data_IF_640070335362
#
_entry.id   IF_640070335362
#
_cell.length_a   1.000
_cell.length_b   1.000
_cell.length_c   1.000
_cell.angle_alpha   90.00
_cell.angle_beta   90.00
_cell.angle_gamma   90.00
#
_symmetry.space_group_name_H-M   'P 1'
#
loop_
_entity.id
_entity.type
_entity.pdbx_description
1 polymer ?
#
# COMPACT_ATOMS: atom_id res chain seq x y z
N UNK A 1 10.35 71.95 -62.08
CA UNK A 1 10.05 71.17 -63.76
C UNK A 1 8.53 71.44 -63.37
N UNK A 2 7.45 72.41 -64.11
CA UNK A 2 6.50 72.51 -65.02
C UNK A 2 5.20 71.93 -63.74
N UNK A 3 3.98 72.65 -63.31
CA UNK A 3 3.31 73.19 -63.77
C UNK A 3 1.83 72.38 -64.12
N UNK A 4 0.61 72.13 -63.89
CA UNK A 4 0.05 73.55 -62.89
C UNK A 4 -0.74 73.63 -61.80
N UNK A 5 -1.41 74.64 -61.31
CA UNK A 5 -2.63 75.87 -61.54
C UNK A 5 -3.70 74.82 -61.55
N UNK A 6 -4.73 75.07 -60.63
CA UNK A 6 -6.07 75.84 -60.44
C UNK A 6 -7.05 75.76 -59.53
N UNK A 7 -7.29 76.80 -58.73
CA UNK A 7 -8.36 76.45 -58.35
C UNK A 7 -9.94 76.10 -58.92
N UNK A 8 -11.10 76.27 -58.07
CA UNK A 8 -11.43 76.43 -56.41
C UNK A 8 -13.17 76.23 -56.31
N UNK A 9 -13.49 75.60 -54.87
CA UNK A 9 -14.78 76.34 -54.60
C UNK A 9 -15.19 74.88 -54.47
N UNK A 10 -16.56 75.33 -53.95
CA UNK A 10 -17.40 75.89 -52.39
C UNK A 10 -18.14 74.74 -51.67
N UNK A 11 -18.59 75.47 -50.82
CA UNK A 11 -19.59 75.18 -49.78
C UNK A 11 -19.62 73.68 -48.87
N UNK A 12 -19.44 73.91 -47.76
CA UNK A 12 -20.35 74.26 -46.42
C UNK A 12 -21.92 73.26 -47.02
N UNK A 13 -22.10 72.65 -45.80
CA UNK A 13 -22.10 73.09 -44.04
C UNK A 13 -22.29 72.03 -42.64
N UNK A 14 -21.81 72.31 -41.80
CA UNK A 14 -22.13 72.60 -40.91
C UNK A 14 -23.22 71.71 -39.98
N UNK A 15 -22.63 70.95 -39.02
CA UNK A 15 -23.51 70.32 -38.12
C UNK A 15 -24.09 71.25 -37.15
N UNK A 16 -25.63 70.41 -36.71
CA UNK A 16 -25.89 71.03 -35.68
C UNK A 16 -26.97 69.70 -35.04
N UNK A 17 -26.74 69.45 -33.57
CA UNK A 17 -27.26 68.63 -32.83
C UNK A 17 -28.78 67.71 -33.00
N UNK A 18 -28.65 66.56 -32.56
CA UNK A 18 -30.57 65.70 -31.69
C UNK A 18 -29.85 64.46 -31.66
N UNK A 19 -30.14 63.77 -30.50
CA UNK A 19 -31.23 63.91 -29.28
C UNK A 19 -31.21 62.75 -28.62
N UNK A 20 -31.56 62.81 -27.44
CA UNK A 20 -31.11 61.56 -26.84
C UNK A 20 -32.65 60.31 -26.92
N UNK A 21 -31.99 59.42 -26.83
CA UNK A 21 -32.70 57.99 -27.81
C UNK A 21 -32.32 56.93 -27.32
N UNK A 22 -32.78 56.21 -25.97
CA UNK A 22 -32.66 54.83 -25.55
C UNK A 22 -33.14 54.00 -26.32
N UNK A 23 -31.95 53.41 -27.14
CA UNK A 23 -32.45 51.63 -27.32
C UNK A 23 -32.23 51.03 -26.32
N UNK A 24 -33.42 50.41 -25.42
CA UNK A 24 -33.59 48.70 -25.33
C UNK A 24 -33.29 48.33 -26.13
N UNK A 25 -32.28 47.45 -25.23
CA UNK A 25 -32.06 45.92 -26.79
C UNK A 25 -32.96 45.14 -26.11
N UNK A 26 -33.44 45.18 -26.88
CA UNK A 26 -35.08 44.33 -27.24
C UNK A 26 -34.58 42.90 -27.31
N UNK A 27 -34.34 42.45 -26.37
CA UNK A 27 -34.09 40.58 -26.38
C UNK A 27 -35.28 40.25 -27.04
N UNK A 28 -34.65 39.52 -28.46
CA UNK A 28 -35.68 38.98 -29.51
C UNK A 28 -35.61 37.51 -28.98
N UNK A 29 -36.48 36.89 -27.93
CA UNK A 29 -36.89 35.96 -27.41
C UNK A 29 -36.67 34.96 -29.12
N UNK A 30 -35.87 34.63 -29.72
CA UNK A 30 -35.97 33.60 -30.73
C UNK A 30 -37.56 32.31 -30.47
N UNK A 31 -38.02 32.13 -30.75
CA UNK A 31 -39.10 31.55 -31.16
C UNK A 31 -38.10 29.83 -30.79
N UNK A 32 -38.44 29.43 -29.59
CA UNK A 32 -37.74 27.80 -29.65
C UNK A 32 -38.62 26.69 -30.86
N UNK A 33 -37.28 26.41 -31.23
CA UNK A 33 -36.94 25.64 -32.76
C UNK A 33 -38.56 24.56 -32.67
N UNK A 34 -39.37 24.01 -33.35
CA UNK A 34 -40.55 23.26 -33.55
C UNK A 34 -40.22 21.72 -34.48
N UNK A 35 -40.02 20.58 -33.57
CA UNK A 35 -39.90 19.48 -34.74
C UNK A 35 -40.70 19.45 -35.94
N UNK A 36 -39.87 19.48 -36.68
CA UNK A 36 -40.70 19.45 -38.20
C UNK A 36 -41.73 18.07 -38.26
N UNK A 37 -42.69 19.15 -38.98
CA UNK A 37 -44.34 17.80 -39.32
C UNK A 37 -44.02 16.69 -40.46
N UNK A 38 -43.05 17.19 -40.89
CA UNK A 38 -42.47 15.79 -42.31
C UNK A 38 -41.16 15.54 -41.96
N UNK A 39 -40.90 14.66 -41.39
CA UNK A 39 -39.24 14.20 -40.68
C UNK A 39 -38.46 13.67 -41.68
N UNK A 40 -37.99 14.30 -42.51
CA UNK A 40 -36.81 14.13 -43.97
C UNK A 40 -35.48 14.10 -42.86
N UNK A 41 -34.68 13.85 -43.66
CA UNK A 41 -33.09 13.68 -43.19
C UNK A 41 -32.34 15.23 -43.00
N UNK A 42 -32.99 15.73 -44.17
CA UNK A 42 -33.14 17.30 -44.22
C UNK A 42 -33.69 18.16 -43.31
N UNK A 43 -34.60 18.15 -42.85
CA UNK A 43 -35.51 18.70 -41.76
C UNK A 43 -35.23 18.42 -40.48
N UNK A 44 -34.47 17.16 -40.60
CA UNK A 44 -33.98 16.80 -38.96
C UNK A 44 -32.97 17.51 -38.72
N UNK A 45 -31.64 17.36 -39.84
CA UNK A 45 -30.16 18.25 -39.94
C UNK A 45 -30.58 20.16 -39.38
N UNK A 46 -31.82 20.30 -40.38
CA UNK A 46 -31.67 22.02 -39.95
C UNK A 46 -32.21 22.29 -38.66
N UNK A 47 -33.48 21.51 -38.02
CA UNK A 47 -33.78 21.28 -36.77
C UNK A 47 -32.43 21.43 -35.56
N UNK A 48 -31.43 20.46 -36.23
CA UNK A 48 -30.47 19.94 -35.09
C UNK A 48 -29.57 21.46 -35.38
N UNK A 49 -29.25 21.85 -36.05
CA UNK A 49 -28.45 23.04 -36.47
C UNK A 49 -29.19 24.24 -35.64
N UNK A 50 -30.98 24.86 -35.71
CA UNK A 50 -31.32 25.65 -34.81
C UNK A 50 -31.03 25.24 -33.04
N UNK A 51 -30.94 24.10 -32.80
CA UNK A 51 -30.54 23.22 -31.28
C UNK A 51 -29.17 23.52 -31.44
N UNK A 52 -27.94 23.43 -31.70
CA UNK A 52 -26.97 23.79 -31.65
C UNK A 52 -26.99 25.41 -31.40
N UNK A 53 -27.19 26.11 -32.56
CA UNK A 53 -27.66 27.35 -32.46
C UNK A 53 -28.13 28.07 -31.14
N UNK A 54 -29.27 27.45 -30.19
CA UNK A 54 -29.43 27.63 -29.58
C UNK A 54 -28.64 27.45 -27.97
N UNK A 55 -27.67 26.17 -28.20
CA UNK A 55 -26.50 25.77 -27.33
C UNK A 55 -25.76 26.70 -27.18
N UNK A 56 -25.02 27.41 -28.54
CA UNK A 56 -24.27 27.99 -28.56
C UNK A 56 -24.67 29.57 -27.75
N UNK A 57 -25.76 29.74 -27.58
CA UNK A 57 -26.13 30.96 -27.50
C UNK A 57 -26.95 31.33 -25.68
N UNK A 58 -26.50 29.74 -25.16
CA UNK A 58 -27.61 29.42 -23.89
C UNK A 58 -26.48 30.49 -22.87
N UNK A 59 -26.93 31.63 -22.08
CA UNK A 59 -26.39 31.76 -21.02
C UNK A 59 -26.68 31.31 -19.49
N UNK A 60 -27.80 30.07 -19.29
CA UNK A 60 -28.01 30.00 -18.21
C UNK A 60 -28.27 28.17 -17.98
N UNK A 61 -28.41 27.61 -16.44
CA UNK A 61 -28.59 26.28 -16.52
C UNK A 61 -29.99 25.97 -17.49
N UNK A 62 -31.20 26.63 -17.04
CA UNK A 62 -32.42 27.05 -17.60
C UNK A 62 -32.60 27.36 -19.43
N UNK A 63 -31.45 28.23 -19.69
CA UNK A 63 -31.42 27.75 -21.30
C UNK A 63 -30.89 26.39 -22.15
N UNK A 64 -29.82 25.78 -21.26
CA UNK A 64 -29.52 24.25 -21.46
C UNK A 64 -30.43 23.04 -21.37
N UNK A 65 -31.25 23.29 -20.22
CA UNK A 65 -32.47 22.21 -19.83
C UNK A 65 -33.25 22.58 -20.91
N UNK A 66 -33.53 23.69 -21.75
CA UNK A 66 -34.73 23.60 -22.77
C UNK A 66 -34.15 23.46 -23.98
N UNK A 67 -32.99 23.38 -24.02
CA UNK A 67 -31.83 22.73 -25.62
C UNK A 67 -31.97 20.58 -25.36
N UNK A 68 -31.62 20.84 -24.01
CA UNK A 68 -31.68 19.01 -23.82
C UNK A 68 -33.52 18.96 -23.68
N UNK A 69 -34.20 19.45 -23.66
CA UNK A 69 -35.60 18.81 -23.96
C UNK A 69 -36.12 18.99 -25.39
N UNK A 70 -35.08 19.95 -26.08
CA UNK A 70 -35.43 20.16 -27.41
C UNK A 70 -34.91 18.70 -28.55
N UNK A 71 -33.30 18.38 -27.83
CA UNK A 71 -32.32 17.22 -28.34
C UNK A 71 -33.18 16.05 -27.84
N UNK A 72 -33.90 16.01 -27.02
CA UNK A 72 -35.00 14.92 -26.55
C UNK A 72 -35.97 14.57 -27.64
N UNK A 73 -37.10 15.97 -27.95
CA UNK A 73 -37.66 15.52 -29.00
C UNK A 73 -37.44 15.53 -30.21
N UNK A 74 -35.88 15.82 -30.88
CA UNK A 74 -35.13 15.56 -31.79
C UNK A 74 -34.85 14.04 -32.01
N UNK A 75 -34.60 13.37 -30.87
CA UNK A 75 -34.25 11.95 -30.71
C UNK A 75 -35.97 11.34 -31.09
N UNK A 76 -36.61 11.77 -30.47
CA UNK A 76 -37.89 11.13 -30.17
C UNK A 76 -38.18 11.34 -32.07
N UNK A 77 -38.20 12.00 -32.56
CA UNK A 77 -38.64 12.64 -33.59
C UNK A 77 -37.88 11.66 -35.15
N UNK A 78 -36.52 11.65 -35.04
CA UNK A 78 -35.44 10.49 -35.51
C UNK A 78 -36.03 9.45 -35.81
N UNK A 79 -36.52 8.60 -34.33
CA UNK A 79 -37.05 7.18 -33.84
C UNK A 79 -38.24 6.99 -34.66
N UNK A 80 -39.37 8.03 -34.74
CA UNK A 80 -40.50 8.14 -35.74
C UNK A 80 -40.64 7.76 -36.94
N UNK A 81 -39.07 8.86 -37.92
CA UNK A 81 -38.92 9.07 -38.82
C UNK A 81 -39.12 7.94 -39.97
N UNK A 82 -39.37 8.03 -40.99
CA UNK A 82 -39.76 6.76 -41.91
C UNK A 82 -38.40 7.51 -42.78
N UNK A 83 -36.96 7.30 -42.55
CA UNK A 83 -35.70 7.06 -43.16
C UNK A 83 -35.37 6.08 -43.73
N UNK A 84 -34.65 6.11 -44.60
CA UNK A 84 -33.57 4.64 -45.19
C UNK A 84 -33.28 3.90 -44.21
N UNK A 85 -33.32 2.32 -44.16
CA UNK A 85 -32.71 1.94 -43.59
C UNK A 85 -31.23 1.25 -44.46
N UNK A 86 -30.12 1.64 -44.16
CA UNK A 86 -28.80 1.01 -44.46
C UNK A 86 -29.19 -0.49 -45.28
N UNK A 87 -27.98 -0.72 -46.29
CA UNK A 87 -27.89 -1.90 -46.46
C UNK A 87 -27.37 -3.09 -45.94
N UNK A 88 -27.53 -4.13 -44.89
CA UNK A 88 -26.95 -4.81 -44.07
C UNK A 88 -25.70 -5.52 -44.75
N UNK A 89 -25.33 -6.01 -46.08
CA UNK A 89 -24.80 -6.29 -47.08
C UNK A 89 -23.48 -5.46 -46.97
N UNK A 90 -23.59 -4.67 -47.23
CA UNK A 90 -22.45 -3.06 -47.47
C UNK A 90 -22.31 -2.20 -45.65
N UNK A 91 -21.03 -2.19 -45.93
CA UNK A 91 -20.28 -1.63 -44.69
C UNK A 91 -20.31 -0.14 -44.59
N UNK A 92 -19.94 0.25 -46.26
CA UNK A 92 -20.10 1.84 -46.41
C UNK A 92 -21.90 2.30 -46.90
N UNK A 93 -22.53 1.50 -46.68
CA UNK A 93 -23.87 2.36 -46.74
C UNK A 93 -24.30 3.24 -45.97
N UNK A 94 -25.30 4.50 -46.57
CA UNK A 94 -25.31 5.59 -45.79
C UNK A 94 -26.52 5.30 -45.13
N UNK A 95 -26.02 5.79 -43.84
CA UNK A 95 -26.73 5.23 -42.61
C UNK A 95 -27.62 6.80 -41.87
N UNK A 96 -28.34 7.43 -42.58
CA UNK A 96 -29.09 8.66 -42.03
C UNK A 96 -30.13 8.53 -41.06
N UNK A 97 -29.93 7.96 -40.24
CA UNK A 97 -30.86 8.01 -38.99
C UNK A 97 -29.43 7.65 -38.01
N UNK A 98 -28.03 6.46 -38.18
CA UNK A 98 -26.98 6.96 -37.40
C UNK A 98 -25.97 8.09 -37.44
N UNK A 99 -26.38 8.64 -38.50
CA UNK A 99 -26.09 10.16 -38.56
C UNK A 99 -26.03 11.29 -37.40
N UNK A 100 -27.67 10.99 -37.69
CA UNK A 100 -28.54 12.11 -36.83
C UNK A 100 -28.85 11.65 -35.51
N UNK A 101 -28.41 10.38 -35.26
CA UNK A 101 -28.03 9.28 -33.53
C UNK A 101 -26.94 10.55 -33.01
N UNK A 102 -25.99 10.19 -33.80
CA UNK A 102 -24.88 10.57 -33.71
C UNK A 102 -24.60 12.01 -33.19
N UNK A 103 -25.06 12.63 -34.52
CA UNK A 103 -25.45 14.38 -34.09
C UNK A 103 -26.01 14.54 -32.87
N UNK A 104 -26.95 13.98 -32.46
CA UNK A 104 -27.44 14.13 -31.25
C UNK A 104 -26.73 14.15 -29.81
N UNK A 105 -25.83 13.10 -30.34
CA UNK A 105 -25.06 12.52 -28.64
C UNK A 105 -24.03 13.60 -28.92
N UNK A 106 -23.43 13.91 -30.32
CA UNK A 106 -22.32 15.40 -29.70
C UNK A 106 -23.09 16.45 -29.64
N UNK A 107 -24.24 17.23 -29.80
CA UNK A 107 -25.05 18.24 -29.00
C UNK A 107 -25.27 17.83 -27.22
N UNK A 108 -25.46 16.72 -26.93
CA UNK A 108 -25.78 16.12 -25.75
C UNK A 108 -24.59 16.49 -24.62
N UNK A 109 -23.24 15.87 -25.31
CA UNK A 109 -21.76 15.89 -25.48
C UNK A 109 -21.51 17.65 -24.77
N UNK A 110 -21.95 18.44 -25.99
CA UNK A 110 -22.15 19.81 -25.98
C UNK A 110 -22.64 20.95 -24.54
N UNK A 111 -23.96 19.86 -24.25
CA UNK A 111 -24.55 20.19 -23.31
C UNK A 111 -24.15 20.22 -22.02
N UNK A 112 -23.56 19.25 -21.66
CA UNK A 112 -22.68 18.61 -20.44
C UNK A 112 -21.65 19.37 -20.48
N UNK A 113 -20.91 19.59 -21.37
CA UNK A 113 -19.33 20.42 -21.25
C UNK A 113 -20.06 22.22 -21.08
N UNK A 114 -21.08 22.52 -21.52
CA UNK A 114 -21.65 23.87 -21.22
C UNK A 114 -22.18 24.28 -19.18
N UNK A 115 -22.59 23.03 -19.22
CA UNK A 115 -23.27 22.80 -17.75
C UNK A 115 -22.37 23.32 -16.54
N UNK A 116 -22.76 24.38 -15.49
CA UNK A 116 -21.93 24.91 -14.71
C UNK A 116 -21.32 24.41 -13.80
N UNK A 117 -19.86 24.43 -12.89
CA UNK A 117 -20.14 23.32 -11.93
C UNK A 117 -20.97 23.91 -10.76
N UNK A 118 -21.25 23.08 -9.82
CA UNK A 118 -22.42 22.67 -8.63
C UNK A 118 -21.56 22.96 -7.15
N UNK A 119 -22.50 23.68 -6.37
CA UNK A 119 -21.60 23.16 -4.86
C UNK A 119 -21.33 21.75 -4.88
N UNK A 120 -22.05 20.67 -5.51
CA UNK A 120 -21.85 19.16 -5.37
C UNK A 120 -20.69 18.87 -5.77
N UNK A 121 -19.98 19.20 -6.86
CA UNK A 121 -18.68 19.64 -7.53
C UNK A 121 -17.16 19.91 -6.25
N UNK A 122 -17.75 21.06 -6.10
CA UNK A 122 -17.03 21.45 -4.57
C UNK A 122 -16.73 20.74 -3.49
N UNK A 123 -17.80 19.76 -3.24
CA UNK A 123 -18.14 19.28 -1.99
C UNK A 123 -17.30 17.84 -2.46
N UNK A 124 -17.28 17.38 -3.21
CA UNK A 124 -16.63 16.01 -4.00
C UNK A 124 -15.42 16.41 -4.07
N UNK A 125 -14.80 17.85 -4.48
CA UNK A 125 -13.44 17.53 -4.81
C UNK A 125 -13.11 18.29 -2.99
N UNK A 126 -13.48 18.51 -2.13
CA UNK A 126 -13.08 19.12 -0.38
C UNK A 126 -12.88 17.32 0.06
N UNK A 127 -13.87 16.27 -0.09
CA UNK A 127 -13.72 15.24 0.20
C UNK A 127 -12.86 14.16 -0.60
N UNK A 128 -12.57 14.54 -1.63
CA UNK A 128 -11.16 14.19 -2.17
C UNK A 128 -9.78 14.63 -1.74
N UNK A 129 -9.58 15.77 -1.36
CA UNK A 129 -8.55 15.97 -0.60
C UNK A 129 -8.27 15.72 0.98
N UNK A 130 -9.53 15.68 1.74
CA UNK A 130 -10.06 14.89 2.86
C UNK A 130 -9.40 13.79 3.27
N UNK A 131 -9.78 13.02 2.02
CA UNK A 131 -9.30 11.31 1.58
C UNK A 131 -7.85 11.32 1.35
N UNK A 132 -6.97 12.91 0.64
CA UNK A 132 -5.60 12.30 0.54
C UNK A 132 -4.83 12.75 1.73
N UNK A 133 -5.83 13.58 2.60
CA UNK A 133 -5.25 14.31 3.85
C UNK A 133 -4.77 12.92 4.85
N UNK A 134 -6.31 11.91 4.93
CA UNK A 134 -6.17 10.58 5.82
C UNK A 134 -5.32 9.46 5.51
N UNK A 135 -5.18 9.41 4.43
CA UNK A 135 -4.81 8.14 3.86
C UNK A 135 -3.40 8.29 3.56
N UNK A 136 -2.73 9.25 3.69
CA UNK A 136 -0.98 9.47 3.58
C UNK A 136 -0.53 9.27 4.58
N UNK A 137 0.63 8.69 4.86
CA UNK A 137 1.84 9.07 5.60
C UNK A 137 2.66 10.20 5.33
N UNK A 138 2.90 11.65 6.13
CA UNK A 138 3.21 12.59 5.86
C UNK A 138 4.28 12.50 6.76
N UNK A 139 5.30 13.09 6.81
CA UNK A 139 6.88 13.65 7.42
C UNK A 139 6.04 14.65 8.66
N UNK A 140 7.28 14.94 9.35
CA UNK A 140 6.90 16.15 10.41
C UNK A 140 6.68 17.69 9.31
N UNK A 141 7.53 17.30 8.62
CA UNK A 141 7.76 18.66 7.87
C UNK A 141 6.78 18.89 6.64
N UNK A 142 6.05 17.33 5.76
CA UNK A 142 4.73 17.39 5.13
C UNK A 142 3.17 17.90 5.80
N UNK A 143 3.44 17.05 7.12
CA UNK A 143 2.27 17.57 7.94
C UNK A 143 2.18 18.91 8.75
N UNK A 144 3.01 19.50 9.21
CA UNK A 144 3.28 21.30 9.14
C UNK A 144 3.08 21.75 7.67
N UNK A 145 2.70 21.08 6.35
CA UNK A 145 2.71 21.83 5.25
C UNK A 145 1.32 21.80 5.01
N UNK A 146 0.55 20.29 4.96
CA UNK A 146 -0.84 19.50 5.02
C UNK A 146 -1.74 20.79 5.76
N UNK A 147 -1.14 20.76 7.14
CA UNK A 147 -2.18 21.92 8.44
C UNK A 147 -2.02 23.22 7.74
N UNK A 148 -1.00 23.87 7.38
CA UNK A 148 -1.27 24.94 6.92
C UNK A 148 -1.78 25.21 5.42
N UNK A 149 -2.20 24.64 4.84
CA UNK A 149 -2.25 24.35 3.67
C UNK A 149 -3.99 24.10 3.82
N UNK A 150 -4.58 23.07 4.41
CA UNK A 150 -6.26 22.91 5.05
C UNK A 150 -6.52 24.23 5.64
N UNK A 151 -5.83 25.00 6.76
CA UNK A 151 -6.26 25.88 7.42
C UNK A 151 -6.31 27.41 6.12
N UNK A 152 -5.55 27.34 5.66
CA UNK A 152 -5.65 28.75 4.47
C UNK A 152 -7.09 28.29 2.93
N UNK A 153 -6.88 27.13 3.45
CA UNK A 153 -8.07 26.54 2.01
C UNK A 153 -9.51 26.42 3.16
N UNK A 154 -9.55 26.40 4.14
CA UNK A 154 -10.57 26.93 5.31
C UNK A 154 -11.32 28.22 5.31
N UNK A 155 -9.95 28.57 5.91
CA UNK A 155 -10.42 30.47 5.31
C UNK A 155 -10.75 31.32 4.18
N UNK A 156 -10.37 30.84 3.34
CA UNK A 156 -10.74 31.47 2.32
C UNK A 156 -12.22 30.80 1.63
N UNK A 157 -12.02 29.25 1.51
CA UNK A 157 -13.83 29.11 1.73
C UNK A 157 -14.93 29.60 2.50
N UNK A 158 -14.61 29.68 4.15
CA UNK A 158 -15.41 30.54 4.58
C UNK A 158 -15.39 32.26 3.87
N UNK A 159 -14.75 32.65 3.45
CA UNK A 159 -14.70 34.16 2.63
C UNK A 159 -15.63 33.63 1.49
N UNK A 160 -15.52 32.75 0.77
CA UNK A 160 -16.05 32.57 -0.50
C UNK A 160 -17.78 32.26 0.01
N UNK A 161 -18.11 31.04 0.85
CA UNK A 161 -19.47 30.87 1.24
C UNK A 161 -20.38 32.46 2.16
N UNK A 162 -19.32 32.99 2.78
CA UNK A 162 -19.64 34.42 3.72
C UNK A 162 -20.51 35.13 2.35
N UNK A 163 -19.94 35.24 1.73
CA UNK A 163 -19.90 36.39 0.09
C UNK A 163 -21.53 35.94 -0.53
N UNK A 164 -21.58 34.86 -0.75
CA UNK A 164 -23.19 34.09 -1.42
C UNK A 164 -24.07 33.64 -0.23
N UNK A 165 -23.68 32.56 0.78
CA UNK A 165 -24.75 31.96 1.37
C UNK A 165 -24.44 32.59 2.81
N UNK A 166 -24.21 33.60 3.08
CA UNK A 166 -23.88 34.18 5.19
C UNK A 166 -24.71 33.36 6.05
N UNK A 167 -26.06 33.06 6.06
CA UNK A 167 -27.15 32.17 6.95
C UNK A 167 -26.47 31.02 6.59
N UNK A 168 -25.41 30.02 5.68
CA UNK A 168 -24.67 28.50 5.83
C UNK A 168 -24.04 28.84 6.61
N UNK A 169 -23.06 29.57 7.09
CA UNK A 169 -22.18 29.51 8.04
C UNK A 169 -22.76 30.06 9.63
N UNK A 170 -23.74 30.63 9.79
CA UNK A 170 -24.22 30.79 11.03
C UNK A 170 -25.32 29.45 11.56
N UNK A 171 -25.56 28.73 10.03
CA UNK A 171 -26.37 27.43 10.76
C UNK A 171 -25.67 25.84 10.64
N UNK A 172 -24.30 26.27 10.21
CA UNK A 172 -23.30 25.02 10.24
C UNK A 172 -23.70 24.29 11.66
N UNK A 173 -23.26 22.82 11.53
CA UNK A 173 -23.34 22.58 12.50
C UNK A 173 -22.10 22.41 13.34
N UNK A 174 -20.66 22.49 12.41
CA UNK A 174 -19.36 22.49 12.99
C UNK A 174 -18.73 23.71 12.31
N UNK A 175 -17.76 24.54 13.08
CA UNK A 175 -17.41 25.75 12.51
C UNK A 175 -15.95 25.30 12.53
N UNK A 176 -15.19 25.10 10.89
CA UNK A 176 -13.97 24.28 10.76
C UNK A 176 -13.19 25.40 11.25
N UNK A 177 -13.45 26.47 11.08
CA UNK A 177 -12.09 27.42 11.62
C UNK A 177 -12.23 27.23 13.13
N UNK A 178 -12.52 26.89 14.32
CA UNK A 178 -12.87 26.55 15.47
C UNK A 178 -12.44 25.48 15.41
N UNK A 179 -12.18 24.49 14.38
CA UNK A 179 -11.91 23.09 14.69
C UNK A 179 -9.91 23.06 14.56
N UNK A 180 -9.96 24.04 13.79
CA UNK A 180 -8.33 24.60 13.70
C UNK A 180 -7.63 25.37 14.71
N UNK A 181 -8.26 25.93 15.42
CA UNK A 181 -7.98 27.08 17.04
C UNK A 181 -7.33 26.25 17.69
N UNK A 182 -6.12 26.87 17.84
CA UNK A 182 -5.42 26.82 19.09
C UNK A 182 -6.29 26.87 20.40
N UNK A 183 -5.88 25.67 21.47
CA UNK A 183 -6.82 26.19 22.54
C UNK A 183 -6.66 27.67 23.38
N UNK A 184 -7.39 27.98 23.88
CA UNK A 184 -7.32 29.00 24.41
C UNK A 184 -6.34 29.81 25.91
N UNK A 185 -6.44 27.99 26.66
CA UNK A 185 -5.61 28.44 27.63
C UNK A 185 -4.82 27.63 27.99
N UNK A 186 -3.63 28.76 28.62
CA UNK A 186 -3.01 28.82 29.80
C UNK A 186 -1.57 27.80 29.47
N UNK A 187 -0.29 27.83 28.88
CA UNK A 187 1.08 28.21 29.56
C UNK A 187 2.04 28.52 28.46
N UNK A 188 3.17 29.34 28.92
CA UNK A 188 4.38 29.41 28.35
C UNK A 188 5.29 27.97 27.85
N UNK A 189 4.18 27.06 27.28
CA UNK A 189 5.24 26.17 26.48
C UNK A 189 5.65 26.53 24.82
N UNK A 190 7.09 26.46 24.82
CA UNK A 190 7.85 26.99 23.52
C UNK A 190 7.36 26.51 22.17
N UNK A 191 6.33 25.81 21.84
CA UNK A 191 6.15 24.96 20.80
C UNK A 191 4.32 24.71 20.50
N UNK A 192 4.21 25.27 19.58
CA UNK A 192 2.70 25.01 19.14
C UNK A 192 2.72 23.23 19.27
N UNK A 193 1.52 22.44 19.85
CA UNK A 193 1.21 21.48 19.43
C UNK A 193 0.79 20.89 17.99
N UNK A 194 1.21 20.05 16.94
CA UNK A 194 0.91 20.29 15.81
C UNK A 194 -0.42 19.42 15.53
N UNK A 195 -1.39 20.83 14.80
CA UNK A 195 -2.89 20.35 14.43
C UNK A 195 -3.21 18.67 13.90
N UNK A 196 -3.47 17.38 14.69
CA UNK A 196 -3.69 16.14 14.32
C UNK A 196 -4.68 15.92 12.72
N UNK A 197 -4.09 15.03 12.59
CA UNK A 197 -4.82 14.61 11.32
C UNK A 197 -6.57 14.78 11.01
N UNK A 198 -6.65 13.68 11.90
CA UNK A 198 -7.83 13.88 12.47
C UNK A 198 -9.02 15.20 12.59
N UNK A 199 -7.99 16.12 12.97
CA UNK A 199 -8.73 17.48 13.18
C UNK A 199 -9.16 18.21 11.95
N UNK A 200 -7.70 17.99 11.09
CA UNK A 200 -7.73 18.42 9.72
C UNK A 200 -8.48 17.60 8.83
N UNK A 201 -9.22 16.79 8.56
CA UNK A 201 -10.13 16.17 7.73
C UNK A 201 -11.40 16.76 8.25
N UNK A 202 -11.59 16.23 10.07
CA UNK A 202 -13.21 16.63 9.97
C UNK A 202 -12.70 18.41 9.44
N UNK A 203 -12.37 19.19 9.94
CA UNK A 203 -12.49 20.62 9.47
C UNK A 203 -12.84 20.96 7.85
N UNK A 204 -12.34 19.88 6.88
CA UNK A 204 -12.94 19.80 5.42
C UNK A 204 -13.89 19.02 5.50
N UNK A 205 -14.37 17.64 6.11
CA UNK A 205 -15.79 17.53 6.08
C UNK A 205 -16.57 18.69 6.38
N UNK A 206 -16.66 19.63 7.66
CA UNK A 206 -17.03 20.43 7.83
C UNK A 206 -17.50 21.70 6.51
N UNK A 207 -16.28 21.94 5.68
CA UNK A 207 -16.12 22.56 4.95
C UNK A 207 -17.45 22.27 3.25
N UNK A 208 -17.28 21.01 3.38
CA UNK A 208 -17.92 19.92 2.40
C UNK A 208 -19.59 20.08 2.48
N UNK A 209 -19.71 19.53 3.87
CA UNK A 209 -21.11 19.87 4.27
C UNK A 209 -21.96 20.83 4.48
N UNK A 210 -21.16 22.12 5.01
CA UNK A 210 -21.11 23.62 4.74
C UNK A 210 -21.59 24.35 3.36
N UNK A 211 -21.00 23.38 2.05
CA UNK A 211 -21.14 23.55 1.17
C UNK A 211 -22.14 23.35 0.62
N UNK A 212 -22.85 21.95 0.50
CA UNK A 212 -23.98 21.23 0.66
C UNK A 212 -25.36 22.02 0.89
N UNK A 213 -25.12 22.62 2.22
CA UNK A 213 -25.79 23.01 2.88
C UNK A 213 -26.41 24.81 2.83
N UNK A 214 -25.76 24.88 1.98
CA UNK A 214 -25.90 26.24 1.40
C UNK A 214 -26.43 26.07 -0.61
N UNK A 215 -26.57 24.77 -0.79
CA UNK A 215 -27.42 24.70 -1.54
C UNK A 215 -27.07 25.91 -2.75
N UNK A 216 -25.78 26.10 -3.04
CA UNK A 216 -26.17 27.48 -4.47
C UNK A 216 -26.55 26.95 -5.70
N UNK A 217 -26.55 28.00 -6.19
CA UNK A 217 -27.49 28.13 -7.53
C UNK A 217 -26.17 28.08 -8.78
N UNK A 218 -25.85 27.10 -9.38
CA UNK A 218 -25.44 27.45 -10.33
C UNK A 218 -24.84 28.47 -11.62
N UNK A 219 -26.22 29.48 -11.98
CA UNK A 219 -26.34 30.91 -12.41
C UNK A 219 -26.06 31.71 -11.20
N UNK A 220 -26.99 31.80 -10.35
CA UNK A 220 -26.80 33.03 -9.51
C UNK A 220 -25.71 33.39 -8.41
N UNK A 221 -24.90 32.08 -8.32
CA UNK A 221 -23.69 31.51 -7.36
C UNK A 221 -22.63 31.31 -8.10
N UNK A 222 -22.39 31.15 -9.45
CA UNK A 222 -20.93 31.10 -10.14
C UNK A 222 -19.86 31.43 -9.91
N UNK A 223 -19.97 32.80 -9.25
CA UNK A 223 -18.59 33.15 -8.81
C UNK A 223 -17.92 32.66 -7.43
N UNK A 224 -19.00 32.53 -6.27
CA UNK A 224 -18.42 31.50 -5.59
C UNK A 224 -18.02 30.20 -5.52
N UNK A 225 -19.07 29.78 -6.49
CA UNK A 225 -18.57 28.22 -6.54
C UNK A 225 -17.19 27.93 -7.53
N UNK A 226 -16.87 28.98 -8.25
CA UNK A 226 -15.85 29.16 -9.13
C UNK A 226 -14.94 29.71 -8.10
N UNK A 227 -14.72 30.44 -7.13
CA UNK A 227 -14.01 31.11 -6.02
C UNK A 227 -13.51 29.94 -5.28
N UNK A 228 -14.89 28.96 -4.80
CA UNK A 228 -14.43 27.61 -3.92
C UNK A 228 -13.59 26.39 -5.29
N UNK A 229 -13.80 25.83 -6.40
CA UNK A 229 -12.86 25.26 -6.86
C UNK A 229 -11.63 25.44 -7.13
N UNK A 230 -11.38 26.93 -7.04
CA UNK A 230 -9.98 27.11 -7.21
C UNK A 230 -9.24 27.18 -6.01
N UNK A 231 -9.74 27.47 -5.31
CA UNK A 231 -9.34 26.96 -3.46
C UNK A 231 -9.18 26.11 -3.57
N UNK A 232 -10.02 24.59 -3.47
CA UNK A 232 -9.81 23.15 -3.97
C UNK A 232 -9.03 23.07 -4.40
N UNK A 233 -8.42 23.49 -5.84
CA UNK A 233 -7.45 23.29 -6.39
C UNK A 233 -5.84 23.63 -6.42
N UNK A 234 -6.17 25.09 -5.41
CA UNK A 234 -4.67 25.23 -4.29
C UNK A 234 -4.22 24.86 -3.27
N UNK A 235 -5.82 24.01 -2.43
CA UNK A 235 -5.37 22.85 -1.95
C UNK A 235 -4.70 21.59 -2.29
N UNK A 236 -5.54 20.95 -3.05
CA UNK A 236 -4.56 19.83 -4.12
C UNK A 236 -3.15 19.76 -4.33
N UNK A 237 -2.86 21.00 -4.97
CA UNK A 237 -1.74 21.25 -5.71
C UNK A 237 -0.52 21.27 -4.07
N UNK A 238 -1.05 22.13 -3.05
CA UNK A 238 -0.43 22.50 -1.39
C UNK A 238 0.00 20.42 -1.12
N UNK A 239 -0.95 19.78 -1.16
CA UNK A 239 -0.85 18.55 -0.88
C UNK A 239 -0.06 17.36 -1.53
N UNK A 240 0.02 18.00 -2.86
CA UNK A 240 0.60 17.19 -3.47
C UNK A 240 2.34 17.55 -3.53
N UNK A 241 2.51 18.76 -3.09
CA UNK A 241 3.71 19.36 -3.15
C UNK A 241 4.33 18.91 -1.34
N UNK A 242 3.49 18.40 -0.82
CA UNK A 242 4.12 18.30 0.90
C UNK A 242 4.85 16.67 1.32
N UNK A 243 5.59 16.77 1.83
CA UNK A 243 6.22 15.39 2.29
C UNK A 243 5.84 14.71 2.49
N UNK A 244 5.90 13.25 1.56
CA UNK A 244 5.26 12.41 1.77
C UNK A 244 6.59 11.52 2.88
N UNK A 245 6.16 10.30 3.49
CA UNK A 245 6.60 9.50 4.02
C UNK A 245 7.79 8.62 3.13
N UNK A 246 7.33 8.30 1.97
CA UNK A 246 8.12 7.62 0.79
C UNK A 246 8.85 8.35 0.34
N UNK A 247 8.62 9.50 0.44
CA UNK A 247 9.77 10.46 -0.21
C UNK A 247 10.89 10.81 0.35
N UNK A 248 11.09 10.53 1.42
CA UNK A 248 12.09 9.95 2.75
C UNK A 248 13.50 9.29 1.72
N UNK A 249 14.59 9.32 2.17
CA UNK A 249 15.85 8.59 1.98
C UNK A 249 15.59 7.81 2.63
N UNK A 250 15.87 6.49 2.69
CA UNK A 250 16.00 4.61 3.49
C UNK A 250 16.72 5.40 4.70
N UNK A 251 17.73 6.29 4.56
CA UNK A 251 18.98 6.54 5.94
C UNK A 251 17.97 7.48 6.93
N UNK A 252 16.97 8.55 5.98
CA UNK A 252 16.76 9.68 7.24
C UNK A 252 15.39 9.13 7.74
N UNK A 253 14.27 7.98 6.55
CA UNK A 253 13.17 7.31 7.16
C UNK A 253 14.30 6.54 8.76
N UNK A 254 14.73 5.85 8.69
CA UNK A 254 15.56 4.97 9.97
C UNK A 254 16.30 5.93 10.69
N UNK A 255 16.42 7.17 10.41
CA UNK A 255 16.86 8.04 11.89
C UNK A 255 15.77 8.59 12.48
N UNK A 256 14.31 8.71 11.69
CA UNK A 256 13.41 9.26 12.71
C UNK A 256 12.36 7.96 13.06
N UNK A 257 12.73 6.85 12.55
CA UNK A 257 12.38 5.86 13.92
C UNK A 257 13.21 4.95 14.28
N UNK A 258 14.49 5.92 14.58
CA UNK A 258 15.68 5.85 15.56
C UNK A 258 16.77 4.77 15.72
N UNK A 259 16.71 4.24 14.61
CA UNK A 259 17.94 3.26 14.33
C UNK A 259 18.73 3.52 14.41
N UNK A 260 18.94 5.18 14.62
CA UNK A 260 20.74 5.10 14.71
C UNK A 260 21.42 5.80 15.90
N UNK A 261 20.43 6.04 17.10
CA UNK A 261 20.01 6.50 18.60
C UNK A 261 20.72 5.20 18.95
N UNK A 262 20.92 4.42 18.71
CA UNK A 262 22.11 3.34 19.68
C UNK A 262 23.64 3.74 19.48
N UNK A 263 23.93 4.43 18.27
CA UNK A 263 25.42 4.56 17.91
C UNK A 263 26.05 5.44 18.88
N UNK A 264 27.31 5.14 19.22
CA UNK A 264 28.11 6.01 20.03
C UNK A 264 29.44 6.09 19.07
N UNK A 265 30.33 5.98 19.51
CA UNK A 265 31.69 5.74 18.71
C UNK A 265 31.86 4.17 17.76
N UNK A 266 31.99 4.56 16.36
CA UNK A 266 31.70 3.61 15.48
C UNK A 266 32.76 3.48 14.73
N UNK A 267 33.39 2.46 14.10
CA UNK A 267 34.65 2.49 13.41
C UNK A 267 34.24 2.06 11.78
N UNK A 268 32.92 1.07 11.78
CA UNK A 268 33.09 -0.14 10.33
C UNK A 268 31.70 0.84 9.63
N UNK A 269 32.15 0.57 8.65
CA UNK A 269 31.08 0.85 7.41
C UNK A 269 30.32 -0.09 6.35
N UNK A 270 29.12 -0.02 6.35
CA UNK A 270 28.40 0.87 6.58
C UNK A 270 28.02 1.34 7.82
N UNK A 271 27.16 2.72 8.55
CA UNK A 271 26.68 2.72 9.39
C UNK A 271 26.12 2.27 10.08
N UNK A 272 24.85 1.98 9.25
CA UNK A 272 24.09 1.01 9.71
C UNK A 272 24.11 -0.36 9.88
N UNK A 273 25.76 -0.70 9.32
CA UNK A 273 26.09 -2.00 10.34
C UNK A 273 26.66 -1.99 11.69
N UNK A 274 27.00 -1.21 11.77
CA UNK A 274 27.41 -0.34 13.39
C UNK A 274 26.32 -0.58 14.33
N UNK A 275 25.08 0.38 13.79
CA UNK A 275 23.86 0.26 14.85
C UNK A 275 23.33 -0.43 14.36
N UNK A 276 23.18 -2.03 13.80
CA UNK A 276 22.89 -3.11 13.42
C UNK A 276 23.41 -4.26 14.83
N UNK A 277 24.54 -4.11 15.10
CA UNK A 277 25.61 -4.81 16.23
C UNK A 277 25.48 -4.41 17.23
N UNK A 278 24.87 -2.71 17.50
CA UNK A 278 24.71 -2.12 18.74
C UNK A 278 22.77 -2.48 19.13
N UNK A 279 22.46 -2.85 18.02
CA UNK A 279 21.20 -3.53 18.29
C UNK A 279 20.83 -4.71 18.71
N UNK A 280 21.61 -5.46 18.04
CA UNK A 280 22.12 -7.22 18.45
C UNK A 280 22.63 -7.28 19.47
N UNK A 281 23.36 -6.60 20.47
CA UNK A 281 24.10 -6.92 21.81
C UNK A 281 22.55 -6.14 22.93
N UNK A 282 21.61 -5.14 22.59
CA UNK A 282 20.85 -4.66 23.06
C UNK A 282 19.09 -5.78 23.04
N UNK A 283 19.82 -6.48 22.31
CA UNK A 283 18.14 -7.41 21.98
C UNK A 283 17.18 -6.85 21.06
N UNK A 284 17.24 -5.89 20.35
CA UNK A 284 16.34 -4.77 19.80
C UNK A 284 15.45 -5.71 18.42
N UNK A 285 14.81 -6.55 18.81
CA UNK A 285 14.36 -7.55 17.62
C UNK A 285 13.66 -6.78 16.78
N UNK A 286 12.71 -5.64 17.23
CA UNK A 286 12.03 -4.90 16.17
C UNK A 286 12.49 -4.24 14.98
N UNK A 287 14.10 -3.42 15.55
CA UNK A 287 14.82 -2.61 14.62
C UNK A 287 15.95 -3.62 13.88
N UNK A 288 16.14 -4.50 14.25
CA UNK A 288 16.91 -5.81 13.03
C UNK A 288 16.01 -5.85 11.72
N UNK A 289 14.71 -6.27 12.67
CA UNK A 289 13.56 -6.66 11.21
C UNK A 289 13.43 -5.10 10.72
N UNK A 290 13.62 -4.19 11.03
CA UNK A 290 13.20 -2.73 10.03
C UNK A 290 14.62 -2.45 9.55
N UNK A 291 15.55 -2.86 9.77
CA UNK A 291 17.02 -3.45 9.32
C UNK A 291 16.86 -4.28 8.09
N UNK A 292 16.00 -5.37 8.06
CA UNK A 292 15.94 -6.44 7.46
C UNK A 292 14.90 -5.92 6.04
N UNK A 293 13.86 -4.87 6.15
CA UNK A 293 12.77 -4.71 4.73
C UNK A 293 13.50 -3.32 4.67
N UNK A 294 14.18 -2.66 5.50
CA UNK A 294 14.32 -1.29 4.37
C UNK A 294 16.19 -1.20 3.87
N UNK A 295 16.90 -2.13 4.72
CA UNK A 295 18.53 -1.91 4.03
C UNK A 295 18.18 -3.07 2.88
N UNK A 296 17.47 -3.21 1.95
CA UNK A 296 17.38 -4.24 0.67
C UNK A 296 18.42 -4.85 0.46
N UNK A 297 20.07 -4.08 0.67
CA UNK A 297 21.25 -4.69 0.52
C UNK A 297 21.74 -6.12 0.57
N UNK A 298 22.03 -7.29 0.17
CA UNK A 298 22.27 -8.26 -0.12
C UNK A 298 23.84 -8.65 1.47
N UNK A 299 24.50 -7.42 1.51
CA UNK A 299 25.16 -7.37 2.68
C UNK A 299 24.60 -6.95 4.05
N UNK A 300 23.55 -6.12 4.39
CA UNK A 300 22.56 -5.53 5.11
C UNK A 300 22.12 -6.88 5.46
N UNK A 301 21.29 -7.33 4.33
CA UNK A 301 20.44 -8.75 4.62
C UNK A 301 20.89 -10.32 5.47
N UNK A 302 22.26 -10.15 4.94
CA UNK A 302 23.15 -11.71 5.55
C UNK A 302 23.61 -10.82 7.31
N UNK A 303 24.09 -9.43 7.46
CA UNK A 303 24.32 -9.00 8.76
C UNK A 303 22.80 -9.33 9.36
N UNK A 304 21.80 -9.45 9.02
CA UNK A 304 20.10 -9.25 9.90
C UNK A 304 20.16 -10.21 9.95
N UNK A 305 20.33 -11.38 8.94
CA UNK A 305 20.01 -13.22 9.55
C UNK A 305 21.19 -13.72 10.42
N UNK A 306 22.41 -13.33 10.38
CA UNK A 306 23.32 -13.53 11.30
C UNK A 306 23.05 -13.09 12.55
N UNK A 307 22.88 -11.96 12.35
CA UNK A 307 22.35 -11.01 14.21
C UNK A 307 21.17 -11.96 14.53
N UNK A 308 20.01 -12.61 13.69
CA UNK A 308 19.28 -13.47 13.98
C UNK A 308 19.52 -14.88 14.83
N UNK A 309 20.47 -14.88 13.92
CA UNK A 309 21.08 -16.50 14.47
C UNK A 309 22.23 -16.28 15.57
N UNK A 310 22.85 -15.83 15.67
CA UNK A 310 23.66 -15.32 17.05
C UNK A 310 22.77 -15.29 18.32
N UNK A 311 21.88 -14.61 18.17
CA UNK A 311 20.67 -14.11 19.14
C UNK A 311 20.18 -15.15 19.69
N UNK A 312 19.23 -16.21 18.31
CA UNK A 312 18.62 -17.63 18.65
C UNK A 312 17.42 -17.13 19.87
N UNK A 313 17.24 -18.13 20.64
CA UNK A 313 16.19 -17.89 21.75
C UNK A 313 15.75 -15.91 21.83
N UNK A 314 16.57 -15.39 21.81
CA UNK A 314 16.56 -14.43 22.44
C UNK A 314 15.87 -13.22 21.42
N UNK A 315 16.30 -13.62 19.98
CA UNK A 315 15.65 -12.83 18.92
C UNK A 315 14.21 -13.36 18.38
N UNK A 316 13.53 -14.47 19.54
CA UNK A 316 12.29 -15.37 19.23
C UNK A 316 11.24 -14.43 19.53
N UNK A 317 10.60 -13.70 18.56
CA UNK A 317 9.05 -12.99 18.58
C UNK A 317 8.18 -13.64 17.91
N UNK A 318 7.01 -12.72 17.75
CA UNK A 318 6.85 -13.79 16.75
C UNK A 318 6.65 -12.79 15.38
N UNK A 319 6.73 -11.47 15.01
CA UNK A 319 7.06 -11.54 14.13
C UNK A 319 8.04 -11.47 13.16
N UNK A 320 9.31 -11.65 14.29
CA UNK A 320 10.48 -12.64 13.62
C UNK A 320 10.55 -13.70 13.44
N UNK A 321 9.36 -14.79 13.76
CA UNK A 321 9.31 -15.87 13.56
C UNK A 321 8.55 -15.99 11.97
N UNK A 322 7.29 -15.05 12.25
CA UNK A 322 6.63 -15.18 10.68
C UNK A 322 8.01 -14.62 9.47
N UNK A 323 8.47 -13.74 9.61
CA UNK A 323 9.79 -13.51 8.57
C UNK A 323 10.47 -14.33 8.31
N UNK A 324 11.17 -14.84 9.31
CA UNK A 324 12.53 -16.01 9.15
C UNK A 324 11.55 -17.45 8.32
N UNK A 325 10.20 -17.89 8.96
CA UNK A 325 9.52 -19.12 8.43
C UNK A 325 9.10 -18.80 7.18
N UNK A 326 8.77 -17.50 6.85
CA UNK A 326 8.56 -17.20 5.08
C UNK A 326 9.72 -17.41 4.17
N UNK A 327 10.46 -17.06 4.35
CA UNK A 327 12.18 -17.09 4.26
C UNK A 327 12.44 -18.46 3.72
N UNK A 328 11.93 -19.75 5.00
CA UNK A 328 12.46 -21.10 5.37
C UNK A 328 11.05 -21.86 3.95
N UNK A 329 9.88 -21.14 4.36
CA UNK A 329 9.37 -22.08 2.71
C UNK A 329 9.62 -21.97 1.56
N UNK A 330 10.32 -20.78 1.42
CA UNK A 330 11.29 -20.93 0.22
C UNK A 330 12.82 -21.58 0.26
N UNK A 331 12.65 -22.34 0.87
CA UNK A 331 13.91 -23.29 0.95
C UNK A 331 15.07 -22.53 1.75
N UNK A 332 15.26 -21.25 1.84
CA UNK A 332 16.33 -20.68 2.44
C UNK A 332 16.68 -21.07 3.56
N UNK A 333 18.12 -21.62 3.33
CA UNK A 333 19.17 -22.30 4.74
C UNK A 333 19.62 -21.66 5.74
N UNK A 334 20.03 -20.57 5.51
CA UNK A 334 20.57 -19.55 6.61
C UNK A 334 18.78 -19.45 7.59
N UNK A 335 17.40 -18.74 7.56
CA UNK A 335 16.40 -18.68 7.94
C UNK A 335 16.06 -20.36 8.69
N UNK A 336 16.48 -21.81 7.99
CA UNK A 336 16.21 -22.81 8.22
C UNK A 336 17.26 -23.13 10.03
N UNK A 337 17.99 -22.76 9.94
CA UNK A 337 18.95 -22.57 10.55
C UNK A 337 18.84 -21.92 12.09
N UNK A 338 18.25 -20.51 11.53
CA UNK A 338 17.70 -19.45 12.07
C UNK A 338 16.49 -19.93 13.22
N UNK A 339 15.81 -20.29 12.56
CA UNK A 339 14.32 -21.30 13.48
C UNK A 339 15.42 -22.06 14.57
N UNK A 340 16.00 -22.95 13.88
CA UNK A 340 16.70 -24.48 15.10
C UNK A 340 17.21 -23.45 16.49
N UNK A 341 17.82 -21.87 16.26
CA UNK A 341 18.46 -21.50 16.93
C UNK A 341 17.57 -20.65 17.52
N UNK A 342 16.26 -20.11 17.23
CA UNK A 342 15.24 -19.70 18.07
C UNK A 342 14.57 -20.52 18.86
N UNK A 343 14.09 -21.83 18.26
CA UNK A 343 13.44 -23.36 18.89
C UNK A 343 12.04 -22.60 18.46
N UNK A 344 11.71 -22.16 17.33
CA UNK A 344 10.82 -21.68 16.66
C UNK A 344 10.03 -22.84 16.48
N UNK A 345 9.08 -23.39 17.38
CA UNK A 345 8.04 -24.89 17.08
C UNK A 345 7.40 -24.53 16.07
N UNK A 346 6.82 -23.17 15.98
CA UNK A 346 6.16 -22.89 14.74
C UNK A 346 6.13 -23.14 13.25
N UNK A 347 7.65 -23.19 13.36
CA UNK A 347 8.70 -23.83 12.00
C UNK A 347 8.74 -25.17 12.09
N UNK A 348 8.16 -25.97 12.23
CA UNK A 348 7.91 -27.66 12.68
C UNK A 348 7.10 -28.07 11.54
N UNK A 349 6.35 -27.62 11.46
CA UNK A 349 5.18 -28.38 10.19
C UNK A 349 5.88 -28.51 8.73
N UNK A 350 6.90 -27.07 8.84
CA UNK A 350 6.96 -27.06 6.97
C UNK A 350 8.39 -27.28 7.36
N UNK A 351 9.56 -27.47 8.53
CA UNK A 351 10.84 -28.42 8.68
C UNK A 351 10.48 -30.01 7.73
N UNK A 352 9.33 -30.29 8.63
CA UNK A 352 8.88 -31.91 8.65
C UNK A 352 8.91 -32.06 6.99
N UNK A 353 8.36 -31.49 6.68
CA UNK A 353 7.77 -31.64 4.90
C UNK A 353 9.38 -31.82 4.42
N UNK A 354 10.11 -30.98 4.57
CA UNK A 354 11.49 -30.95 4.22
C UNK A 354 12.94 -32.26 4.37
N UNK A 355 12.11 -33.38 5.50
CA UNK A 355 13.22 -34.21 5.53
C UNK A 355 13.06 -35.07 5.12
N UNK A 356 12.56 -35.52 3.83
CA UNK A 356 12.32 -36.65 2.45
C UNK A 356 12.48 -35.81 1.48
N UNK A 357 13.19 -34.48 1.27
CA UNK A 357 13.91 -34.33 0.48
C UNK A 357 14.76 -34.67 -0.74
N UNK A 358 14.61 -35.80 -1.42
CA UNK A 358 15.86 -36.25 -1.91
C UNK A 358 17.02 -35.58 -3.02
N UNK A 359 16.31 -34.50 -2.94
CA UNK A 359 17.35 -33.28 -4.10
C UNK A 359 18.72 -32.59 -3.93
N UNK A 360 18.64 -32.44 -2.17
CA UNK A 360 19.15 -31.45 -1.58
C UNK A 360 19.76 -31.75 -0.39
N UNK A 361 20.93 -32.60 0.17
CA UNK A 361 21.89 -33.13 0.68
C UNK A 361 22.36 -31.84 2.17
N UNK A 362 21.98 -30.81 1.15
CA UNK A 362 22.90 -29.34 2.22
C UNK A 362 21.75 -28.89 2.52
N UNK A 363 20.54 -29.04 2.56
CA UNK A 363 19.11 -28.47 2.71
C UNK A 363 18.79 -29.56 4.32
N UNK A 364 18.86 -30.31 3.65
CA UNK A 364 18.35 -31.72 4.64
C UNK A 364 19.45 -31.77 6.13
N UNK A 365 20.39 -31.22 5.95
CA UNK A 365 21.81 -31.21 6.85
C UNK A 365 21.09 -30.09 7.87
N UNK A 366 20.51 -28.98 6.67
CA UNK A 366 20.06 -27.56 7.69
C UNK A 366 18.60 -28.14 8.65
N UNK A 367 18.27 -28.59 7.76
CA UNK A 367 16.65 -28.87 8.32
C UNK A 367 16.71 -29.69 10.07
N UNK A 368 17.97 -31.05 9.54
CA UNK A 368 17.81 -32.03 10.70
C UNK A 368 18.57 -31.59 11.66
N UNK A 369 19.16 -30.46 11.56
CA UNK A 369 20.12 -29.94 13.05
C UNK A 369 18.62 -28.41 13.05
N UNK A 370 18.05 -28.02 12.28
CA UNK A 370 16.97 -27.44 12.81
C UNK A 370 15.98 -28.33 13.71
N UNK A 371 15.32 -29.00 13.64
CA UNK A 371 14.24 -29.97 14.06
C UNK A 371 14.50 -30.10 15.39
N UNK A 372 16.56 -30.99 15.23
CA UNK A 372 17.15 -30.99 16.70
C UNK A 372 17.31 -29.86 17.64
N UNK A 373 17.60 -28.50 17.37
CA UNK A 373 17.35 -27.42 18.03
C UNK A 373 16.18 -26.84 18.71
N UNK A 374 15.12 -27.03 17.31
CA UNK A 374 13.87 -26.75 18.57
C UNK A 374 13.27 -27.61 18.91
N UNK A 375 13.80 -28.82 19.41
CA UNK A 375 13.02 -30.27 20.04
C UNK A 375 12.19 -30.96 19.31
N UNK A 376 11.60 -30.88 18.16
CA UNK A 376 10.33 -30.99 17.26
C UNK A 376 10.18 -32.59 17.81
N UNK A 377 9.05 -33.17 18.27
CA UNK A 377 8.75 -34.59 18.98
C UNK A 377 8.07 -35.20 17.45
N UNK A 378 7.47 -33.72 17.20
CA UNK A 378 7.19 -34.65 15.31
C UNK A 378 7.81 -35.07 15.04
N UNK A 379 8.91 -34.78 14.55
CA UNK A 379 10.14 -34.95 13.83
C UNK A 379 10.61 -36.69 13.87
N UNK A 380 10.39 -36.81 15.21
CA UNK A 380 11.13 -38.49 15.43
C UNK A 380 11.07 -39.29 14.51
N UNK A 381 9.64 -39.46 13.80
CA UNK A 381 9.85 -40.83 12.97
C UNK A 381 10.36 -40.13 11.34
N UNK A 382 9.98 -39.39 10.97
CA UNK A 382 10.56 -38.72 9.97
C UNK A 382 12.17 -38.84 9.88
N UNK A 383 12.79 -38.23 10.51
CA UNK A 383 14.38 -38.57 11.11
C UNK A 383 14.81 -40.14 10.78
N UNK A 384 13.80 -40.63 12.15
CA UNK A 384 14.23 -42.04 11.84
C UNK A 384 14.07 -42.99 11.12
N UNK A 385 13.15 -42.51 9.44
CA UNK A 385 13.50 -43.06 8.07
C UNK A 385 14.33 -42.75 7.72
N UNK A 386 14.96 -41.74 7.95
CA UNK A 386 16.52 -41.43 7.20
C UNK A 386 17.53 -42.25 7.45
N UNK A 387 17.40 -42.77 8.44
CA UNK A 387 18.75 -43.95 8.90
C UNK A 387 18.99 -44.99 8.29
N UNK A 388 17.68 -45.18 7.50
CA UNK A 388 17.56 -46.92 6.34
C UNK A 388 18.72 -47.24 5.96
N UNK A 389 19.49 -47.90 5.42
CA UNK A 389 20.54 -47.88 4.48
C UNK A 389 20.16 -48.39 3.41
N UNK A 390 18.93 -48.73 3.04
CA UNK A 390 18.52 -48.87 1.72
C UNK A 390 17.47 -47.98 1.13
N UNK A 391 17.19 -47.13 2.21
CA UNK A 391 16.63 -46.46 1.84
C UNK A 391 17.64 -44.91 0.72
N UNK A 392 16.68 -44.12 0.14
CA UNK A 392 17.30 -42.84 -0.59
C UNK A 392 17.99 -41.61 0.07
N UNK A 393 18.04 -41.66 1.34
CA UNK A 393 18.87 -40.76 1.49
C UNK A 393 20.58 -40.74 1.82
N UNK A 394 20.74 -39.51 1.20
CA UNK A 394 22.51 -39.59 1.11
C UNK A 394 23.64 -40.23 1.99
N UNK A 395 24.11 -40.84 2.15
CA UNK A 395 25.10 -41.61 3.04
C UNK A 395 25.71 -40.41 3.96
N UNK A 396 26.30 -39.09 3.44
CA UNK A 396 26.78 -37.96 4.19
C UNK A 396 25.73 -37.04 5.33
N UNK A 397 24.53 -37.40 4.81
CA UNK A 397 23.38 -37.05 5.74
C UNK A 397 22.83 -37.82 6.54
N UNK A 398 23.07 -38.90 6.92
CA UNK A 398 22.42 -40.03 7.52
C UNK A 398 22.95 -39.59 8.94
N UNK A 399 24.16 -39.48 9.17
CA UNK A 399 24.34 -39.42 10.86
C UNK A 399 24.05 -37.94 11.36
N UNK A 400 23.65 -36.95 10.62
CA UNK A 400 22.68 -35.99 11.06
C UNK A 400 21.44 -36.24 11.54
N UNK A 401 20.89 -37.22 10.49
CA UNK A 401 19.51 -37.68 11.13
C UNK A 401 19.65 -38.28 12.99
N UNK A 402 20.60 -38.76 12.67
CA UNK A 402 20.83 -39.75 14.24
C UNK A 402 21.17 -38.56 14.71
N UNK A 403 22.04 -37.68 15.13
CA UNK A 403 22.24 -36.17 16.00
C UNK A 403 21.25 -35.57 16.04
N UNK A 404 20.10 -35.17 14.92
CA UNK A 404 18.95 -34.45 15.05
C UNK A 404 17.88 -35.37 16.20
N UNK A 405 17.86 -36.58 16.49
CA UNK A 405 16.94 -37.40 17.22
C UNK A 405 17.39 -37.08 18.53
N UNK A 406 19.14 -37.29 18.70
CA UNK A 406 19.28 -37.30 19.82
C UNK A 406 19.58 -36.11 20.53
N UNK A 407 19.82 -34.79 19.65
CA UNK A 407 18.83 -33.41 19.73
C UNK A 407 17.76 -33.28 20.50
N UNK A 408 16.58 -33.84 19.75
CA UNK A 408 14.88 -33.86 20.25
C UNK A 408 15.48 -34.75 21.48
N UNK A 409 15.81 -35.02 21.90
CA UNK A 409 15.91 -35.98 23.26
C UNK A 409 14.70 -37.13 23.48
N UNK A 410 13.75 -37.56 22.29
CA UNK A 410 12.32 -38.08 22.69
C UNK A 410 12.87 -39.66 22.61
N UNK A 411 12.61 -40.11 23.56
CA UNK A 411 12.16 -41.34 23.45
C UNK A 411 12.09 -42.90 22.73
N UNK A 412 11.27 -42.12 21.92
CA UNK A 412 10.80 -43.40 20.87
C UNK A 412 11.79 -43.51 19.70
N UNK A 413 12.89 -42.14 19.93
CA UNK A 413 14.11 -42.71 19.03
C UNK A 413 15.42 -43.97 19.45
N UNK A 414 14.42 -43.90 20.58
CA UNK A 414 15.68 -45.41 20.94
C UNK A 414 15.65 -45.93 20.25
N UNK A 415 14.95 -47.06 19.94
CA UNK A 415 14.65 -48.19 19.27
C UNK A 415 15.26 -48.31 17.79
N UNK A 416 14.93 -46.91 17.04
CA UNK A 416 15.51 -46.77 15.79
C UNK A 416 17.01 -46.70 15.87
N UNK A 417 17.56 -45.90 16.95
CA UNK A 417 18.87 -45.38 17.09
C UNK A 417 19.64 -46.78 17.27
N UNK A 418 19.63 -47.19 18.53
CA UNK A 418 19.72 -48.85 18.73
C UNK A 418 19.91 -50.02 17.25
N UNK A 419 18.50 -49.81 16.68
CA UNK A 419 18.95 -51.00 14.99
C UNK A 419 20.09 -50.04 14.25
N UNK A 420 20.23 -49.35 14.17
CA UNK A 420 21.13 -48.20 13.53
C UNK A 420 22.66 -48.21 14.12
N UNK A 421 22.51 -48.71 15.59
CA UNK A 421 24.24 -48.51 16.05
C UNK A 421 24.33 -50.22 16.11
N UNK A 422 23.89 -50.87 15.66
CA UNK A 422 23.60 -52.76 15.79
C UNK A 422 23.92 -53.11 14.70
N UNK A 423 23.26 -52.15 13.10
CA UNK A 423 23.19 -53.52 12.06
C UNK A 423 23.63 -52.01 10.68
N UNK A 424 24.01 -51.27 10.89
CA UNK A 424 24.34 -49.98 10.25
C UNK A 424 25.57 -50.52 9.19
N UNK A 425 25.79 -50.40 7.91
CA UNK A 425 27.13 -50.45 7.15
C UNK A 425 28.02 -49.12 7.47
N UNK A 426 27.97 -47.79 7.51
CA UNK A 426 28.54 -47.03 8.22
C UNK A 426 28.65 -46.97 9.34
N UNK A 427 30.05 -46.75 9.94
CA UNK A 427 30.36 -46.65 11.52
C UNK A 427 30.35 -45.57 11.44
N UNK A 428 30.07 -44.35 11.01
CA UNK A 428 30.14 -42.63 10.97
C UNK A 428 28.29 -42.77 11.53
N UNK A 429 27.72 -43.13 11.10
CA UNK A 429 26.07 -43.64 11.31
C UNK A 429 25.83 -44.05 12.83
N UNK A 430 26.84 -45.13 13.02
CA UNK A 430 26.74 -46.14 14.25
C UNK A 430 27.35 -45.22 15.38
N UNK A 431 28.33 -44.69 15.21
CA UNK A 431 28.98 -43.55 16.28
C UNK A 431 27.90 -42.35 16.64
N UNK A 432 27.27 -41.94 15.40
CA UNK A 432 26.26 -40.94 15.65
C UNK A 432 24.68 -41.31 16.52
N UNK A 433 24.52 -42.53 16.10
CA UNK A 433 23.54 -43.37 16.92
C UNK A 433 23.88 -43.88 18.45
N UNK A 434 25.00 -43.87 18.20
CA UNK A 434 25.74 -44.38 19.79
C UNK A 434 25.78 -43.02 20.86
N UNK A 435 26.51 -41.55 20.34
CA UNK A 435 25.73 -40.31 20.60
C UNK A 435 24.59 -40.25 20.66
N UNK A 436 23.63 -40.41 20.06
CA UNK A 436 22.34 -39.80 20.35
C UNK A 436 21.41 -40.44 21.11
N UNK A 437 21.94 -41.60 21.59
CA UNK A 437 21.49 -42.32 22.89
C UNK A 437 22.13 -41.96 23.96
N UNK A 438 23.18 -42.02 23.88
CA UNK A 438 23.72 -40.92 24.94
C UNK A 438 23.42 -39.58 25.24
N UNK A 439 22.73 -39.17 24.32
CA UNK A 439 22.01 -37.49 24.42
C UNK A 439 20.88 -38.16 25.35
N UNK A 440 19.80 -38.83 24.66
CA UNK A 440 18.61 -39.14 25.44
C UNK A 440 18.83 -39.63 26.99
N UNK A 441 19.84 -40.25 27.01
CA UNK A 441 20.36 -40.97 28.32
C UNK A 441 19.51 -41.33 29.63
N UNK A 442 18.52 -41.85 28.70
CA UNK A 442 17.74 -42.92 29.74
C UNK A 442 18.83 -44.76 30.02
N UNK A 443 18.74 -44.79 30.78
CA UNK A 443 18.94 -46.24 31.34
C UNK A 443 19.20 -47.23 30.13
N UNK A 444 18.03 -47.37 29.29
CA UNK A 444 18.04 -48.48 28.48
C UNK A 444 19.02 -47.97 27.15
N UNK A 445 18.74 -46.13 26.99
CA UNK A 445 19.25 -46.22 25.78
C UNK A 445 21.17 -46.35 26.15
N UNK A 446 21.91 -45.53 27.51
CA UNK A 446 22.90 -45.98 28.00
C UNK A 446 23.42 -47.44 27.49
N UNK A 447 22.57 -48.23 28.00
CA UNK A 447 22.54 -49.89 28.07
C UNK A 447 23.07 -50.54 26.64
N UNK A 448 22.07 -49.86 25.81
CA UNK A 448 22.15 -50.11 24.43
C UNK A 448 23.69 -50.10 23.84
N UNK A 449 23.94 -48.79 24.33
CA UNK A 449 25.25 -48.24 23.61
C UNK A 449 26.68 -49.05 24.55
N UNK A 450 26.57 -49.37 25.20
CA UNK A 450 27.43 -49.52 26.42
C UNK A 450 28.03 -51.00 26.11
N UNK A 451 27.28 -51.84 25.24
CA UNK A 451 27.45 -52.93 24.80
C UNK A 451 28.84 -53.14 23.76
N UNK A 452 29.00 -52.18 23.21
CA UNK A 452 29.53 -51.69 21.79
C UNK A 452 31.12 -50.99 22.46
N UNK A 453 31.07 -51.15 23.81
CA UNK A 453 32.91 -50.57 24.40
C UNK A 453 34.03 -50.92 23.72
N UNK A 454 33.92 -52.39 23.63
CA UNK A 454 34.68 -52.83 22.90
C UNK A 454 34.50 -53.55 21.28
N UNK A 455 33.97 -52.86 21.11
CA UNK A 455 33.93 -52.82 19.59
C UNK A 455 35.34 -52.52 18.75
N UNK A 456 35.32 -53.09 17.28
CA UNK A 456 36.66 -52.65 16.69
C UNK A 456 36.13 -51.66 16.50
N UNK A 457 35.42 -51.13 16.03
CA UNK A 457 35.38 -49.56 15.27
C UNK A 457 35.72 -48.83 16.53
N UNK A 458 36.94 -47.67 16.51
CA UNK A 458 36.90 -46.72 17.30
C UNK A 458 36.29 -45.60 17.57
N UNK A 459 35.79 -45.74 16.37
CA UNK A 459 34.63 -44.57 17.08
C UNK A 459 33.06 -44.84 17.40
N UNK A 460 32.87 -46.04 17.05
CA UNK A 460 31.43 -46.67 17.88
C UNK A 460 31.79 -47.28 19.48
N UNK A 461 33.23 -47.36 20.00
CA UNK A 461 33.69 -48.29 20.67
C UNK A 461 33.86 -47.05 21.74
N UNK A 462 34.58 -45.98 21.20
CA UNK A 462 34.49 -44.53 22.54
C UNK A 462 32.96 -44.36 22.71
N UNK A 463 32.34 -44.27 21.96
CA UNK A 463 31.04 -43.71 22.48
C UNK A 463 30.47 -44.93 23.46
N UNK A 464 30.39 -46.08 23.17
CA UNK A 464 30.13 -47.38 24.09
C UNK A 464 31.09 -47.29 25.56
N UNK A 465 32.59 -46.69 25.28
CA UNK A 465 32.83 -46.70 26.68
C UNK A 465 32.43 -45.77 27.75
N UNK A 466 31.92 -44.20 26.66
CA UNK A 466 31.36 -43.06 27.28
C UNK A 466 29.97 -43.55 28.42
N UNK A 467 28.96 -44.25 27.45
CA UNK A 467 27.95 -45.29 27.83
C UNK A 467 28.25 -46.22 29.58
N UNK A 468 29.49 -46.92 29.51
CA UNK A 468 29.53 -47.36 30.61
C UNK A 468 29.88 -46.56 31.65
N UNK A 469 30.75 -45.55 31.39
CA UNK A 469 31.40 -44.96 32.52
C UNK A 469 29.73 -44.48 32.87
N UNK A 470 29.36 -44.15 32.51
CA UNK A 470 27.72 -43.34 32.60
C UNK A 470 26.87 -44.03 33.20
N UNK A 471 26.95 -45.19 32.98
CA UNK A 471 26.03 -46.15 34.04
C UNK A 471 26.98 -46.66 35.24
N UNK A 472 27.79 -46.72 34.88
CA UNK A 472 28.77 -46.73 36.39
C UNK A 472 28.69 -45.51 37.62
N UNK A 473 29.09 -44.39 36.78
CA UNK A 473 28.66 -43.47 37.55
C UNK A 473 27.42 -42.91 37.93
N UNK A 474 26.06 -43.32 37.56
CA UNK A 474 25.06 -43.10 37.79
C UNK A 474 24.70 -44.71 39.25
N UNK A 475 25.75 -45.72 39.00
CA UNK A 475 25.29 -46.23 40.38
C UNK A 475 26.28 -46.62 41.60
N UNK A 476 26.86 -45.35 41.34
CA UNK A 476 27.86 -45.09 43.08
C UNK A 476 26.65 -44.89 43.94
N UNK A 477 26.96 -45.54 44.90
CA UNK A 477 25.89 -45.06 45.94
C UNK A 477 26.05 -43.65 46.64
N UNK A 478 25.08 -42.55 47.07
CA UNK A 478 25.14 -41.24 47.48
C UNK A 478 26.18 -41.82 49.16
N UNK A 479 27.07 -40.53 48.96
CA UNK A 479 28.24 -40.64 50.39
C UNK A 479 27.29 -41.04 51.85
N UNK A 480 27.82 -42.04 52.64
CA UNK A 480 26.88 -42.03 53.56
C UNK A 480 27.24 -40.68 54.19
N UNK A 481 26.97 -40.73 54.91
CA UNK A 481 26.79 -38.83 56.23
C UNK A 481 27.32 -39.48 57.16
#
# INVERSE_FOLDING_TARGET
MSNGDDDPADASEEAEAADDGGDADESTETAAPTLPDDATEESLNEYLDEIADRLEAAETEADLDDVEALLDDAATGIEDADLPEPDEDDEDADDPRGDLEDRVAELRDGVDDARGPYGEDVADAVEAASGTVADTEWTEAGHDAVAAAVTSFVDEAADAIDDAAPDAIEEAEEDPEALLAEPADDEETDAAEPIPVDQLTAALDAVAATVVEAGFDADDDADAIAALLAATDELEAALDDAEEWDDLETHEQLRAQGYYDVLGHYKDFPVEWSALKEHEARGNVDMILLALDSLQSEFMERHCLEAFERMGKRGKTEASVEEILGRAEKRDRPAIRILGKMAAEEATDTLVEYVDEDSNPQLQKAVFKALGEIGAPEAVQPLANQLDPDGDTDELVRPHAARALGLIGDTRAVDPLADALEAHPSDDVRAAAGWALRQIGTREALEAVAEYADERSFVVSTEGEKARDALDDGAEPAPTA
#
